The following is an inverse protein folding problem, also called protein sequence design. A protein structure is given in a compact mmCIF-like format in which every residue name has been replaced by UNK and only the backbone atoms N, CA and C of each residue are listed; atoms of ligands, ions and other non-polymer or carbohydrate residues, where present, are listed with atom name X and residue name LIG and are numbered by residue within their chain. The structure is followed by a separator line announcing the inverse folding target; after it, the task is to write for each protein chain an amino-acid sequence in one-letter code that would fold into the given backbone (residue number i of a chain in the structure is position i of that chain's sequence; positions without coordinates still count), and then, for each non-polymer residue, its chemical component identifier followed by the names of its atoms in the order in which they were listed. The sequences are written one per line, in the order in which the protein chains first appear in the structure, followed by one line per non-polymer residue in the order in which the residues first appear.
data_IF_048435162094
#
_entry.id   IF_048435162094
#
_cell.length_a   1.000
_cell.length_b   1.000
_cell.length_c   1.000
_cell.angle_alpha   90.00
_cell.angle_beta   90.00
_cell.angle_gamma   90.00
#
_symmetry.space_group_name_H-M   'P 1'
#
loop_
_entity.id
_entity.type
_entity.pdbx_description
1 polymer ?
#
# COMPACT_ATOMS: atom_id res chain seq x y z
N UNK A 1 -3.87 32.53 52.98
CA UNK A 1 -2.70 31.85 52.66
C UNK A 1 -2.71 30.43 52.79
N UNK A 2 -3.03 29.42 52.13
CA UNK A 2 -3.47 27.88 52.24
C UNK A 2 -1.82 27.43 52.11
N UNK A 3 -1.15 26.84 53.23
CA UNK A 3 0.41 25.85 52.67
C UNK A 3 0.11 24.84 52.55
N UNK A 4 -0.09 24.52 51.34
CA UNK A 4 -0.03 23.22 51.06
C UNK A 4 1.55 22.07 50.92
N UNK A 5 1.20 21.37 52.32
CA UNK A 5 2.09 20.58 52.57
C UNK A 5 2.94 19.79 51.21
N UNK A 6 3.99 19.26 51.80
CA UNK A 6 5.03 18.95 50.72
C UNK A 6 4.40 17.65 49.78
N UNK A 7 3.43 16.71 50.47
CA UNK A 7 2.95 15.57 49.56
C UNK A 7 1.76 16.08 48.49
N UNK A 8 0.93 17.23 49.22
CA UNK A 8 0.35 17.80 48.01
C UNK A 8 0.80 18.09 46.84
N UNK A 9 1.70 18.59 46.07
CA UNK A 9 2.66 18.56 45.47
C UNK A 9 2.67 17.42 43.98
N UNK A 10 3.14 16.30 44.40
CA UNK A 10 3.18 15.00 44.57
C UNK A 10 1.82 14.76 43.74
N UNK A 11 0.73 14.67 44.39
CA UNK A 11 -0.35 14.26 44.07
C UNK A 11 -1.39 15.08 42.90
N UNK A 12 -0.62 16.20 42.60
CA UNK A 12 -1.29 17.31 41.54
C UNK A 12 -0.56 17.08 40.67
N UNK A 13 0.87 17.16 40.47
CA UNK A 13 1.57 16.32 39.55
C UNK A 13 1.45 15.29 38.98
N UNK A 14 1.21 14.03 39.33
CA UNK A 14 0.63 12.81 39.48
C UNK A 14 -0.47 12.75 38.37
N UNK A 15 -1.18 13.99 38.87
CA UNK A 15 -2.71 14.04 38.24
C UNK A 15 -2.72 15.07 36.87
N UNK A 16 -1.81 15.87 37.14
CA UNK A 16 -1.38 16.19 35.72
C UNK A 16 -0.84 15.54 34.50
N UNK A 17 0.00 14.89 34.78
CA UNK A 17 0.33 13.88 34.15
C UNK A 17 0.09 12.74 33.13
N UNK A 18 -1.13 12.31 34.12
CA UNK A 18 -2.72 11.26 33.76
C UNK A 18 -2.95 12.42 32.44
N UNK A 19 -3.60 13.61 33.29
CA UNK A 19 -4.41 14.10 32.10
C UNK A 19 -4.08 13.96 30.92
N UNK A 20 -2.58 14.44 30.90
CA UNK A 20 -1.62 15.07 29.90
C UNK A 20 -1.73 14.00 29.04
N UNK A 21 -1.23 12.16 29.42
CA UNK A 21 -1.22 11.53 28.50
C UNK A 21 -2.71 10.73 28.15
N UNK A 22 -3.45 11.17 28.75
CA UNK A 22 -5.28 11.16 28.04
C UNK A 22 -5.35 12.21 27.11
N UNK A 23 -4.75 13.54 26.89
CA UNK A 23 -5.17 14.29 25.99
C UNK A 23 -4.21 13.77 24.66
N UNK A 24 -2.75 12.86 24.87
CA UNK A 24 -2.26 12.09 23.22
C UNK A 24 -3.32 11.25 23.08
N UNK A 25 -4.73 11.25 23.20
CA UNK A 25 -4.90 10.79 22.22
C UNK A 25 -4.38 10.68 20.53
N UNK A 26 -3.78 10.09 20.24
CA UNK A 26 -3.30 9.72 18.69
C UNK A 26 -4.14 10.40 18.11
N UNK A 27 -4.26 11.22 17.13
CA UNK A 27 -5.14 11.75 16.01
C UNK A 27 -5.10 10.65 15.06
N UNK A 28 -6.15 9.67 15.15
CA UNK A 28 -6.10 7.98 14.53
C UNK A 28 -6.86 8.68 12.93
N UNK A 29 -6.04 8.24 11.88
CA UNK A 29 -6.63 8.39 10.61
C UNK A 29 -7.57 8.15 10.34
N UNK A 30 -8.63 8.74 9.44
CA UNK A 30 -9.64 7.84 8.99
C UNK A 30 -9.31 7.10 7.89
N UNK A 31 -9.48 5.75 7.69
CA UNK A 31 -8.60 4.86 6.84
C UNK A 31 -8.53 5.30 5.51
N UNK A 32 -7.16 5.31 5.68
CA UNK A 32 -6.96 6.65 3.55
C UNK A 32 -7.09 5.63 2.99
N UNK A 33 -7.76 5.25 2.28
CA UNK A 33 -8.04 4.25 1.11
C UNK A 33 -6.98 4.51 0.06
N UNK A 34 -6.33 3.21 -0.17
CA UNK A 34 -5.44 4.12 -1.41
C UNK A 34 -5.74 3.17 -2.46
N UNK A 35 -6.14 3.77 -3.82
CA UNK A 35 -6.60 3.12 -5.12
C UNK A 35 -5.55 3.50 -6.24
N UNK A 36 -5.49 3.28 -7.50
CA UNK A 36 -4.75 3.74 -8.59
C UNK A 36 -4.90 4.85 -8.45
N UNK A 37 -6.09 6.19 -8.64
CA UNK A 37 -6.06 7.40 -8.41
C UNK A 37 -5.10 8.39 -6.98
N UNK A 38 -4.96 7.36 -6.18
CA UNK A 38 -3.75 7.88 -5.23
C UNK A 38 -2.81 7.39 -4.76
N UNK A 39 -2.38 6.27 -5.26
CA UNK A 39 -1.44 5.63 -5.06
C UNK A 39 -0.35 5.75 -5.34
N UNK A 40 0.42 6.11 -6.85
CA UNK A 40 1.02 7.50 -7.13
C UNK A 40 0.98 7.75 -8.52
N UNK A 41 1.34 8.97 -8.21
CA UNK A 41 1.06 9.89 -8.82
C UNK A 41 0.91 10.02 -10.57
N UNK A 42 1.92 9.07 -10.95
CA UNK A 42 1.55 8.89 -12.71
C UNK A 42 1.34 6.98 -13.09
N UNK A 43 0.68 6.34 -12.29
CA UNK A 43 -0.20 4.78 -12.44
C UNK A 43 -0.99 5.37 -13.86
N UNK A 44 -2.16 6.25 -13.48
CA UNK A 44 -2.94 6.33 -13.89
C UNK A 44 -3.56 5.72 -15.42
N UNK A 45 -2.23 5.87 -16.27
CA UNK A 45 -2.25 5.92 -17.43
C UNK A 45 -2.06 4.38 -17.86
N UNK A 46 -1.18 3.58 -16.81
CA UNK A 46 -0.52 2.30 -16.65
C UNK A 46 -1.68 1.36 -17.07
N UNK A 47 -1.57 0.29 -18.06
CA UNK A 47 -2.43 -0.62 -18.19
C UNK A 47 -2.45 -1.93 -16.67
N UNK A 48 -1.12 -1.36 -15.92
CA UNK A 48 -1.25 -2.38 -15.33
C UNK A 48 -1.33 -1.61 -13.74
N UNK A 49 -2.42 -0.53 -13.62
CA UNK A 49 -2.47 0.42 -12.38
C UNK A 49 -3.02 -0.56 -11.11
N UNK A 50 -3.83 -1.36 -11.23
CA UNK A 50 -5.02 -1.96 -10.49
C UNK A 50 -3.63 -3.16 -9.88
N UNK A 51 -3.41 -4.05 -10.58
CA UNK A 51 -1.94 -4.83 -10.11
C UNK A 51 -0.58 -3.84 -9.04
N UNK A 52 -0.07 -2.81 -9.80
CA UNK A 52 0.43 -1.90 -8.91
C UNK A 52 0.10 -1.84 -7.46
N UNK A 53 -1.19 -1.43 -7.80
CA UNK A 53 -2.14 -1.16 -6.34
C UNK A 53 -2.25 -2.39 -5.68
N UNK A 54 -2.72 -3.02 -5.70
CA UNK A 54 -2.54 -5.01 -5.38
C UNK A 54 -1.13 -5.46 -4.70
N UNK A 55 -0.45 -5.48 -5.47
CA UNK A 55 1.09 -5.95 -5.13
C UNK A 55 1.85 -4.45 -4.01
N UNK A 56 1.49 -3.22 -3.74
CA UNK A 56 2.16 -2.48 -3.19
C UNK A 56 1.35 -3.23 -1.49
N UNK A 57 -0.31 -3.04 -1.43
CA UNK A 57 -1.19 -4.00 -0.79
C UNK A 57 -0.92 -5.32 -0.26
N UNK A 58 -0.50 -6.15 -1.11
CA UNK A 58 0.23 -7.71 -0.63
C UNK A 58 1.97 -7.21 0.11
N UNK A 59 2.99 -6.16 -0.24
CA UNK A 59 4.45 -6.12 0.37
C UNK A 59 5.05 -6.55 -0.64
N UNK A 60 4.91 -6.94 -1.89
CA UNK A 60 5.44 -7.48 -2.77
C UNK A 60 6.62 -6.43 -3.80
N UNK A 61 5.75 -5.05 -3.83
CA UNK A 61 6.31 -3.44 -4.12
C UNK A 61 6.64 -2.94 -2.93
N UNK A 62 7.63 -2.87 -2.60
CA UNK A 62 7.94 -2.01 -0.99
C UNK A 62 7.66 -0.80 -1.34
N UNK A 63 6.52 0.12 -0.77
CA UNK A 63 5.43 1.12 -0.62
C UNK A 63 6.91 2.11 0.45
N UNK A 64 7.12 3.66 -0.67
CA UNK A 64 7.65 4.73 0.82
C UNK A 64 6.78 5.21 0.83
N UNK A 65 6.50 6.48 1.38
CA UNK A 65 5.61 7.55 1.39
C UNK A 65 6.61 8.53 0.91
N UNK A 66 7.68 8.52 0.67
CA UNK A 66 8.62 9.71 -0.09
C UNK A 66 8.46 9.75 -1.41
N UNK A 67 8.25 8.30 -1.92
CA UNK A 67 8.26 8.29 -3.41
C UNK A 67 7.11 8.03 -4.17
N UNK A 68 6.81 9.30 -4.64
CA UNK A 68 5.67 9.81 -5.58
C UNK A 68 5.32 9.26 -6.77
N UNK A 69 6.00 8.14 -7.14
CA UNK A 69 6.31 8.62 -8.68
C UNK A 69 6.10 6.70 -8.66
N UNK A 70 5.62 5.92 -9.60
CA UNK A 70 6.42 4.39 -9.26
C UNK A 70 7.37 4.18 -10.84
N UNK A 71 6.70 5.27 -12.17
CA UNK A 71 7.84 5.13 -13.32
C UNK A 71 7.34 3.46 -13.78
N UNK A 72 6.40 3.37 -14.20
CA UNK A 72 5.41 2.29 -14.90
C UNK A 72 7.19 1.62 -15.85
N UNK A 73 7.07 3.09 -16.76
CA UNK A 73 7.83 2.03 -17.99
C UNK A 73 9.17 2.31 -17.99
N UNK A 74 9.87 2.93 -16.69
CA UNK A 74 11.29 2.38 -16.50
C UNK A 74 11.60 0.87 -16.38
N UNK A 75 12.75 0.23 -16.80
CA UNK A 75 13.55 -0.65 -16.60
C UNK A 75 13.57 -0.84 -14.61
N UNK A 76 12.98 -1.74 -14.75
CA UNK A 76 13.11 -2.64 -13.60
C UNK A 76 15.11 -2.80 -12.92
N UNK A 77 15.38 -2.24 -11.98
CA UNK A 77 16.65 -2.65 -11.44
C UNK A 77 17.16 -3.60 -10.94
N UNK A 78 17.64 -4.73 -11.14
CA UNK A 78 18.28 -5.68 -10.03
C UNK A 78 18.38 -5.36 -8.24
N UNK A 79 18.53 -4.51 -8.36
CA UNK A 79 19.00 -3.53 -6.70
C UNK A 79 17.68 -2.69 -6.15
N UNK A 80 16.67 -2.82 -6.91
CA UNK A 80 15.36 -2.89 -6.63
C UNK A 80 14.25 -3.71 -6.06
N UNK A 81 14.25 -4.62 -7.85
CA UNK A 81 14.02 -6.12 -7.23
C UNK A 81 14.48 -6.69 -6.02
N UNK A 82 15.54 -6.88 -5.96
CA UNK A 82 16.31 -7.22 -4.55
C UNK A 82 15.67 -6.47 -3.40
N UNK A 83 15.70 -5.22 -3.30
CA UNK A 83 14.80 -4.89 -1.87
C UNK A 83 13.67 -4.88 -1.70
N UNK A 84 12.65 -4.87 -2.57
CA UNK A 84 11.93 -5.18 -2.73
C UNK A 84 11.34 -6.80 -1.80
N UNK A 85 12.14 -7.79 -3.04
CA UNK A 85 11.99 -9.27 -2.07
C UNK A 85 12.84 -8.80 -1.08
N UNK A 86 13.56 -8.39 -0.32
CA UNK A 86 14.50 -8.90 0.87
C UNK A 86 13.25 -8.13 2.12
N UNK A 87 12.02 -6.94 1.70
CA UNK A 87 11.21 -6.51 2.23
C UNK A 87 10.29 -8.01 2.62
N UNK A 88 9.75 -7.97 1.54
CA UNK A 88 8.52 -9.28 1.34
C UNK A 88 8.89 -10.31 1.79
N UNK A 89 10.38 -10.96 2.09
CA UNK A 89 10.89 -12.32 2.81
C UNK A 89 11.28 -11.92 3.94
N UNK A 90 10.83 -10.54 4.31
CA UNK A 90 11.57 -9.94 5.69
C UNK A 90 12.45 -10.14 6.28
N UNK A 91 13.77 -10.20 5.25
CA UNK A 91 14.92 -10.22 5.38
C UNK A 91 16.03 -8.97 5.96
N UNK A 92 15.19 -7.70 5.62
CA UNK A 92 15.25 -6.57 5.88
C UNK A 92 15.31 -6.23 7.39
N UNK A 93 16.81 -6.15 8.19
CA UNK A 93 16.57 -5.68 9.22
C UNK A 93 15.70 -4.16 9.65
N UNK A 94 14.79 -3.79 10.53
CA UNK A 94 13.82 -2.82 11.05
C UNK A 94 15.12 -1.55 10.73
N UNK A 95 14.85 -0.78 9.88
CA UNK A 95 15.48 0.27 9.61
C UNK A 95 16.79 0.13 8.70
N UNK A 96 17.00 -0.75 8.14
CA UNK A 96 17.78 -0.98 7.04
C UNK A 96 17.47 0.09 5.55
N UNK A 97 18.36 0.55 5.01
CA UNK A 97 18.27 1.18 3.77
C UNK A 97 17.67 0.22 2.61
N UNK A 98 17.27 1.16 1.71
CA UNK A 98 17.12 -0.14 0.86
C UNK A 98 17.99 -0.69 0.38
N UNK A 99 19.55 -0.17 0.18
CA UNK A 99 20.52 -0.83 -0.50
C UNK A 99 21.04 -1.85 0.68
N UNK A 100 21.06 -1.68 1.91
CA UNK A 100 21.14 -2.88 2.58
C UNK A 100 20.12 -3.94 2.66
N UNK A 101 19.29 -3.95 2.68
CA UNK A 101 18.17 -4.85 2.37
C UNK A 101 18.31 -5.49 1.27
N UNK A 102 18.67 -5.02 -0.15
CA UNK A 102 19.39 -5.41 -1.17
C UNK A 102 20.37 -6.41 -1.17
N UNK A 103 20.96 -5.82 -0.30
CA UNK A 103 22.27 -6.82 0.04
C UNK A 103 22.14 -8.12 0.61
N UNK A 104 21.08 -7.83 1.57
CA UNK A 104 20.33 -8.88 2.38
C UNK A 104 19.79 -10.17 1.11
N UNK A 105 18.92 -9.33 0.25
CA UNK A 105 18.41 -10.47 -0.61
C UNK A 105 19.62 -10.85 -1.33
N UNK A 106 20.29 -10.43 -1.72
CA UNK A 106 21.93 -11.09 -2.51
C UNK A 106 22.18 -12.03 -1.61
N UNK A 107 22.42 -12.18 -0.28
CA UNK A 107 23.10 -12.75 0.83
C UNK A 107 22.38 -14.36 0.54
N UNK A 108 21.41 -14.21 0.69
CA UNK A 108 20.01 -15.12 0.94
C UNK A 108 19.78 -15.76 -0.29
N UNK A 109 20.72 -15.20 -1.38
CA UNK A 109 20.23 -15.80 -2.67
C UNK A 109 19.23 -15.78 -3.45
N UNK A 110 18.42 -14.96 -3.00
CA UNK A 110 16.92 -14.30 -3.61
C UNK A 110 17.04 -13.48 -5.19
N UNK A 111 18.58 -13.32 -5.29
CA UNK A 111 18.70 -12.29 -6.84
C UNK A 111 20.52 -13.06 -6.65
N UNK A 112 21.13 -13.18 -7.82
CA UNK A 112 22.41 -13.42 -8.24
C UNK A 112 23.32 -12.55 -8.61
N UNK A 113 22.63 -11.42 -8.53
CA UNK A 113 23.04 -9.89 -8.33
C UNK A 113 22.41 -8.79 -8.81
N UNK A 114 23.32 -7.78 -7.80
CA UNK A 114 22.52 -6.05 -7.69
C UNK A 114 22.75 -5.32 -9.36
N UNK A 115 23.96 -5.92 -10.38
CA UNK A 115 24.06 -4.83 -11.11
C UNK A 115 23.03 -5.01 -12.58
N UNK A 116 22.68 -4.04 -13.30
CA UNK A 116 21.83 -4.13 -14.41
C UNK A 116 20.75 -4.44 -14.25
N UNK A 117 19.19 -4.62 -15.37
CA UNK A 117 18.19 -4.66 -14.95
C UNK A 117 17.93 -5.84 -14.61
N UNK A 118 16.93 -6.20 -14.09
CA UNK A 118 16.18 -7.73 -13.50
C UNK A 118 15.29 -7.98 -15.08
N UNK A 119 15.64 -9.34 -14.99
CA UNK A 119 14.77 -9.83 -16.12
C UNK A 119 13.58 -10.75 -15.27
N UNK A 120 12.91 -12.05 -16.18
CA UNK A 120 11.86 -12.83 -15.55
C UNK A 120 12.40 -13.78 -14.44
N UNK A 121 13.69 -13.79 -15.13
CA UNK A 121 14.57 -15.31 -14.19
C UNK A 121 14.47 -14.90 -13.34
N UNK A 122 15.19 -13.50 -12.46
CA UNK A 122 15.00 -12.57 -11.48
C UNK A 122 14.27 -12.47 -10.79
N UNK A 123 13.07 -12.78 -10.97
CA UNK A 123 11.64 -12.42 -10.32
C UNK A 123 10.96 -13.16 -10.30
N UNK A 124 11.15 -14.84 -11.01
CA UNK A 124 10.98 -16.11 -10.47
C UNK A 124 11.93 -16.82 -9.52
N UNK A 125 13.25 -16.54 -9.22
CA UNK A 125 14.01 -16.40 -8.23
C UNK A 125 13.76 -15.58 -7.18
N UNK A 126 13.18 -14.77 -6.94
CA UNK A 126 13.14 -13.66 -5.80
C UNK A 126 11.87 -13.76 -5.48
N UNK A 127 10.76 -14.42 -5.96
CA UNK A 127 9.48 -14.13 -5.44
C UNK A 127 8.53 -15.95 -5.54
N UNK A 128 9.24 -16.68 -6.43
CA UNK A 128 8.80 -17.92 -6.56
C UNK A 128 9.65 -18.79 -6.10
N UNK A 129 10.58 -19.13 -5.92
CA UNK A 129 11.58 -19.65 -5.68
C UNK A 129 12.30 -20.48 -6.90
N UNK A 130 12.42 -19.70 -7.81
CA UNK A 130 12.73 -20.06 -9.19
C UNK A 130 11.72 -21.43 -9.40
N UNK A 131 10.79 -22.01 -9.71
CA UNK A 131 9.32 -22.82 -9.16
C UNK A 131 8.63 -23.00 -10.61
N UNK A 132 8.86 -21.75 -11.35
CA UNK A 132 8.24 -21.03 -12.66
C UNK A 132 8.85 -21.69 -13.38
N UNK A 133 7.89 -21.90 -14.59
CA UNK A 133 8.22 -22.47 -16.15
C UNK A 133 8.91 -21.73 -16.67
N UNK A 134 9.87 -20.97 -17.26
CA UNK A 134 9.89 -19.93 -18.31
C UNK A 134 10.40 -20.45 -19.19
N UNK A 135 9.52 -20.76 -20.38
CA UNK A 135 10.04 -21.52 -21.62
C UNK A 135 10.67 -20.46 -22.49
N UNK A 136 12.26 -20.95 -23.04
CA UNK A 136 13.01 -20.11 -23.35
C UNK A 136 12.50 -19.63 -24.97
N UNK A 137 11.43 -20.58 -25.64
CA UNK A 137 10.91 -20.35 -26.95
C UNK A 137 9.02 -19.48 -26.54
N UNK A 138 9.01 -19.45 -25.53
CA UNK A 138 7.50 -18.57 -25.05
C UNK A 138 7.50 -16.81 -25.54
N UNK A 139 6.34 -16.29 -25.10
CA UNK A 139 6.30 -14.95 -25.15
C UNK A 139 7.07 -14.12 -24.08
N UNK A 140 7.28 -14.77 -22.92
CA UNK A 140 8.49 -14.28 -21.82
C UNK A 140 9.38 -15.30 -21.82
N UNK A 141 10.27 -14.77 -22.06
CA UNK A 141 12.13 -15.84 -21.81
C UNK A 141 11.96 -15.33 -20.39
N UNK A 142 13.34 -16.08 -20.26
CA UNK A 142 13.92 -16.05 -18.85
C UNK A 142 14.50 -14.69 -18.60
N UNK A 143 15.48 -14.47 -19.61
CA UNK A 143 16.28 -13.48 -19.43
C UNK A 143 15.91 -12.18 -20.68
N UNK A 144 14.73 -12.10 -20.74
CA UNK A 144 14.46 -10.82 -21.20
C UNK A 144 14.30 -9.75 -20.06
N UNK A 145 14.78 -8.82 -19.93
CA UNK A 145 14.38 -7.35 -18.90
C UNK A 145 12.87 -7.11 -19.01
N UNK A 146 12.72 -6.68 -18.15
CA UNK A 146 11.33 -5.92 -17.69
C UNK A 146 11.05 -4.36 -17.07
N UNK A 147 10.33 -3.96 -17.52
CA UNK A 147 9.89 -2.88 -16.82
C UNK A 147 8.67 -3.07 -14.92
N UNK A 148 9.01 -1.98 -14.52
CA UNK A 148 8.78 -2.51 -13.16
C UNK A 148 6.86 -2.55 -13.72
N UNK A 149 6.14 -2.02 -14.70
CA UNK A 149 4.76 -2.56 -15.43
C UNK A 149 4.39 -3.58 -15.22
N UNK A 150 5.65 -4.34 -16.05
CA UNK A 150 5.63 -6.15 -16.62
C UNK A 150 5.72 -6.69 -15.48
N UNK A 151 6.38 -5.79 -14.59
CA UNK A 151 6.86 -6.64 -13.31
C UNK A 151 5.24 -6.74 -12.60
N UNK A 152 4.44 -5.85 -12.56
CA UNK A 152 3.58 -5.81 -11.94
C UNK A 152 2.41 -6.98 -12.43
N UNK A 153 2.29 -6.73 -13.59
CA UNK A 153 1.18 -7.82 -14.38
C UNK A 153 1.44 -8.96 -14.75
N UNK A 154 2.92 -9.34 -14.30
CA UNK A 154 3.79 -10.88 -14.55
C UNK A 154 3.30 -11.44 -12.78
N UNK A 155 3.80 -10.68 -12.02
CA UNK A 155 3.83 -11.24 -10.53
C UNK A 155 2.09 -11.30 -10.16
N UNK A 156 0.90 -10.41 -11.09
CA UNK A 156 0.14 -10.52 -10.23
C UNK A 156 -1.14 -11.74 -10.70
N UNK A 157 -0.71 -12.23 -12.39
CA UNK A 157 -0.99 -13.08 -12.87
C UNK A 157 -1.07 -14.42 -12.72
N UNK A 158 -0.08 -14.42 -11.41
CA UNK A 158 0.90 -15.36 -10.74
C UNK A 158 0.47 -15.93 -9.21
N UNK A 159 0.10 -15.10 -9.10
CA UNK A 159 -0.35 -14.63 -7.50
C UNK A 159 -0.98 -15.70 -7.02
N UNK A 160 -1.77 -16.53 -7.21
CA UNK A 160 -2.35 -17.88 -6.36
C UNK A 160 -1.94 -18.73 -7.11
N UNK A 161 -0.52 -18.59 -7.95
CA UNK A 161 0.49 -20.42 -8.20
C UNK A 161 0.36 -21.27 -6.86
N UNK A 162 0.36 -22.34 -6.89
CA UNK A 162 1.13 -23.06 -6.12
C UNK A 162 2.44 -23.15 -5.81
N UNK A 163 2.76 -22.92 -4.91
CA UNK A 163 4.42 -23.15 -5.01
C UNK A 163 4.67 -23.84 -3.64
N UNK A 164 6.14 -24.58 -3.57
CA UNK A 164 6.40 -25.16 -2.76
C UNK A 164 5.95 -24.74 -1.12
N UNK A 165 6.19 -23.62 -0.65
CA UNK A 165 5.77 -22.89 0.67
C UNK A 165 4.77 -22.36 0.37
N UNK A 166 3.89 -22.36 -0.41
CA UNK A 166 2.24 -22.04 -0.40
C UNK A 166 2.33 -20.50 -1.81
N UNK A 167 1.11 -19.87 -1.98
CA UNK A 167 1.14 -18.92 -2.60
C UNK A 167 1.95 -17.46 -2.16
N UNK A 168 1.45 -16.92 -3.52
CA UNK A 168 2.64 -15.05 -2.72
C UNK A 168 1.54 -14.67 -1.55
N UNK A 169 0.32 -14.86 -1.22
CA UNK A 169 -0.31 -14.30 -0.27
C UNK A 169 -0.16 -14.77 0.50
N UNK A 170 -0.17 -16.25 0.73
CA UNK A 170 0.26 -16.62 2.40
C UNK A 170 1.46 -16.62 2.46
N UNK A 171 2.19 -16.71 1.84
CA UNK A 171 3.85 -16.20 2.18
C UNK A 171 4.03 -14.56 2.38
N UNK A 172 3.25 -13.81 2.23
CA UNK A 172 2.93 -12.51 2.99
C UNK A 172 2.07 -12.51 3.91
N UNK A 173 1.74 -13.32 4.41
CA UNK A 173 0.89 -13.88 5.40
C UNK A 173 -0.76 -13.05 5.64
N UNK A 174 -1.23 -13.29 4.37
CA UNK A 174 -2.10 -13.25 4.06
C UNK A 174 -3.15 -13.97 4.08
N UNK A 175 -4.56 -14.33 4.88
CA UNK A 175 -5.89 -15.45 4.69
C UNK A 175 -6.65 -14.70 3.13
N UNK A 176 -7.42 -15.71 3.16
CA UNK A 176 -8.21 -15.43 1.78
C UNK A 176 -8.89 -14.68 2.43
N UNK A 177 -9.89 -13.64 2.02
CA UNK A 177 -11.36 -12.93 2.74
C UNK A 177 -12.34 -12.64 2.24
N UNK A 178 -13.51 -12.35 2.54
CA UNK A 178 -14.58 -12.79 2.48
C UNK A 178 -15.10 -12.06 0.47
N UNK A 179 -16.02 -12.37 -0.31
CA UNK A 179 -16.49 -12.38 -1.30
C UNK A 179 -17.70 -12.00 -1.41
N UNK A 180 -18.59 -11.27 -2.32
CA UNK A 180 -19.65 -10.92 -2.50
C UNK A 180 -20.33 -9.65 -2.35
N UNK A 181 -21.43 -9.20 -2.20
CA UNK A 181 -22.26 -7.98 -2.12
C UNK A 181 -21.79 -7.36 -0.80
N UNK A 182 -21.16 -5.79 -0.83
CA UNK A 182 -20.99 -4.97 0.33
C UNK A 182 -22.36 -4.46 0.47
N UNK A 183 -23.27 -5.09 1.61
CA UNK A 183 -24.54 -5.08 1.98
C UNK A 183 -24.40 -3.69 2.78
N UNK A 184 -23.05 -3.36 3.63
CA UNK A 184 -23.11 -2.12 4.64
C UNK A 184 -21.79 -1.53 4.66
N UNK A 185 -21.41 -0.57 4.71
CA UNK A 185 -20.38 0.25 5.77
C UNK A 185 -20.84 1.26 6.70
N UNK A 186 -20.28 0.98 7.89
CA UNK A 186 -20.83 1.24 8.93
C UNK A 186 -19.09 2.51 9.24
N UNK A 187 -19.34 3.91 9.76
CA UNK A 187 -18.32 4.52 10.36
C UNK A 187 -18.28 3.99 11.61
N UNK A 188 -16.77 3.42 12.21
CA UNK A 188 -16.72 3.41 14.02
C UNK A 188 -15.86 4.63 14.54
N UNK A 189 -16.83 5.26 14.86
CA UNK A 189 -16.92 6.85 15.30
C UNK A 189 -15.86 6.62 16.41
N UNK A 190 -16.00 5.84 17.62
CA UNK A 190 -15.21 5.64 18.36
C UNK A 190 -13.31 5.41 18.32
N UNK A 191 -13.67 4.74 16.67
CA UNK A 191 -12.43 4.45 16.46
C UNK A 191 -11.80 4.65 15.16
N UNK A 192 -12.64 6.00 15.23
CA UNK A 192 -11.89 6.57 13.27
C UNK A 192 -11.77 5.68 12.29
N UNK A 193 -12.21 4.46 11.87
CA UNK A 193 -12.35 3.45 10.92
C UNK A 193 -13.61 2.75 9.84
N UNK A 194 -13.98 2.15 9.44
CA UNK A 194 -14.85 1.70 8.89
C UNK A 194 -14.68 -0.12 9.29
N UNK A 195 -16.46 -0.47 9.56
CA UNK A 195 -16.40 -1.83 8.81
C UNK A 195 -17.30 -1.97 8.21
N UNK A 196 -17.05 -3.21 7.10
CA UNK A 196 -17.67 -3.56 5.76
C UNK A 196 -18.60 -4.83 6.30
N UNK A 197 -19.82 -4.56 6.08
CA UNK A 197 -20.85 -6.13 6.24
C UNK A 197 -20.62 -6.39 4.52
N UNK A 198 -20.74 -8.05 4.62
CA UNK A 198 -20.70 -8.73 3.13
C UNK A 198 -21.51 -9.66 4.13
N UNK A 199 -22.65 -10.28 3.33
CA UNK A 199 -23.34 -11.43 4.32
C UNK A 199 -23.72 -10.83 5.12
N UNK A 200 -23.83 -11.93 6.19
CA UNK A 200 -23.73 -11.85 7.90
C UNK A 200 -22.48 -11.89 8.51
N UNK A 201 -21.63 -11.48 8.11
CA UNK A 201 -20.41 -10.89 8.45
C UNK A 201 -19.67 -9.25 8.50
N UNK A 202 -19.39 -9.06 9.38
CA UNK A 202 -18.58 -7.44 9.98
C UNK A 202 -17.16 -7.70 9.92
N UNK A 203 -16.69 -7.10 8.80
CA UNK A 203 -15.03 -6.84 8.40
C UNK A 203 -14.44 -5.71 9.05
N UNK A 204 -13.68 -5.03 9.91
CA UNK A 204 -13.06 -3.88 10.14
C UNK A 204 -12.08 -3.83 8.87
N UNK A 205 -12.18 -2.40 8.35
CA UNK A 205 -10.83 -2.39 7.29
C UNK A 205 -9.77 -1.95 7.71
N UNK A 206 -8.75 -2.49 7.29
CA UNK A 206 -7.13 -1.60 7.58
C UNK A 206 -7.47 -0.07 7.75
N UNK A 207 -6.40 0.47 8.44
CA UNK A 207 -5.98 1.56 8.15
C UNK A 207 -5.61 2.35 6.89
N UNK A 208 -4.64 1.58 6.27
CA UNK A 208 -4.36 1.85 4.38
C UNK A 208 -4.90 0.72 3.53
N UNK A 209 -6.36 0.39 3.27
CA UNK A 209 -6.73 -0.94 2.53
C UNK A 209 -5.97 -0.54 1.28
N UNK A 210 -5.65 -1.24 0.04
CA UNK A 210 -5.80 -1.54 -1.09
C UNK A 210 -7.06 -1.76 -1.68
N UNK A 211 -8.13 -0.83 -2.75
CA UNK A 211 -8.95 -1.25 -3.18
C UNK A 211 -8.49 -1.38 -4.83
N UNK A 212 -9.22 -1.90 -4.93
CA UNK A 212 -8.92 -1.93 -6.90
C UNK A 212 -10.76 -2.02 -7.38
N UNK A 213 -11.07 -1.47 -8.45
CA UNK A 213 -12.05 -1.41 -8.68
C UNK A 213 -13.24 -0.59 -8.55
N UNK A 214 -12.97 0.14 -6.96
CA UNK A 214 -14.03 1.39 -6.59
C UNK A 214 -13.34 2.45 -6.06
N UNK A 215 -14.25 3.48 -5.32
CA UNK A 215 -13.66 4.85 -4.73
C UNK A 215 -12.98 4.51 -3.89
N UNK A 216 -12.46 5.77 -3.35
CA UNK A 216 -10.93 6.18 -2.36
C UNK A 216 -12.25 6.17 -0.69
N UNK A 217 -13.46 6.08 -0.90
CA UNK A 217 -14.79 6.56 0.01
C UNK A 217 -15.39 5.31 0.04
N UNK A 218 -15.32 4.74 1.07
CA UNK A 218 -15.87 3.48 1.76
C UNK A 218 -17.41 3.83 1.76
N UNK A 219 -18.00 4.67 2.26
CA UNK A 219 -19.15 4.72 1.94
C UNK A 219 -20.04 4.55 0.52
N UNK A 220 -19.77 4.79 -0.74
CA UNK A 220 -19.76 4.75 -2.00
C UNK A 220 -19.88 2.83 -2.52
N UNK A 221 -19.25 1.89 -1.73
CA UNK A 221 -19.06 0.52 -1.94
C UNK A 221 -20.38 0.33 -1.35
N UNK A 222 -21.07 0.15 -1.27
CA UNK A 222 -22.47 -0.11 -0.86
C UNK A 222 -23.22 -0.45 -1.89
N UNK A 223 -23.69 -2.18 -2.01
CA UNK A 223 -24.39 -2.54 -3.24
C UNK A 223 -23.10 -3.10 -4.46
N UNK A 224 -21.99 -2.80 -3.73
CA UNK A 224 -20.57 -3.06 -4.92
C UNK A 224 -20.70 -4.44 -5.02
N UNK A 225 -19.80 -5.54 -6.17
CA UNK A 225 -19.91 -6.63 -5.86
C UNK A 225 -18.22 -6.78 -5.79
N UNK A 226 -17.57 -7.20 -3.99
CA UNK A 226 -16.53 -7.71 -4.19
C UNK A 226 -16.16 -8.71 -4.35
N UNK A 227 -14.80 -9.11 -5.41
CA UNK A 227 -14.56 -10.28 -6.67
C UNK A 227 -13.37 -10.96 -5.39
N UNK A 228 -12.58 -10.33 -4.90
CA UNK A 228 -12.05 -11.12 -4.11
C UNK A 228 -11.22 -9.88 -2.58
N UNK A 229 -11.22 -10.40 -1.77
CA UNK A 229 -9.77 -9.80 -0.74
C UNK A 229 -9.25 -10.51 -0.17
N UNK A 230 -8.43 -9.87 0.65
CA UNK A 230 -7.44 -10.49 1.22
C UNK A 230 -7.29 -10.03 2.99
N UNK A 231 -6.92 -10.56 3.94
CA UNK A 231 -7.41 -10.18 5.54
C UNK A 231 -6.04 -10.27 5.65
N UNK A 232 -5.26 -10.16 7.33
CA UNK A 232 -4.53 -10.09 7.97
C UNK A 232 -4.93 -10.21 9.55
N UNK A 233 -4.66 -10.58 10.32
CA UNK A 233 -4.27 -9.89 12.37
C UNK A 233 -4.84 -8.70 12.41
N UNK A 234 -5.75 -8.15 12.31
CA UNK A 234 -5.78 -6.50 13.08
C UNK A 234 -4.71 -6.37 14.05
N UNK A 235 -4.35 -4.70 13.26
CA UNK A 235 -3.51 -4.45 14.80
C UNK A 235 -3.82 -4.07 16.07
N UNK A 236 -5.45 -3.44 15.66
CA UNK A 236 -6.07 -3.20 17.59
C UNK A 236 -5.90 -4.60 18.26
N UNK A 237 -6.43 -5.85 17.26
CA UNK A 237 -6.99 -7.25 18.12
C UNK A 237 -6.24 -8.48 16.94
N UNK A 238 -5.56 -8.87 17.60
CA UNK A 238 -4.37 -9.58 16.83
C UNK A 238 -5.54 -11.50 16.64
N UNK A 239 -6.88 -11.18 17.03
CA UNK A 239 -7.72 -12.65 17.36
C UNK A 239 -9.12 -11.70 16.21
N UNK A 240 -8.91 -10.80 16.07
CA UNK A 240 -9.54 -10.31 14.77
C UNK A 240 -8.61 -10.23 13.42
N UNK A 241 -9.38 -10.60 12.13
CA UNK A 241 -9.07 -10.31 10.87
C UNK A 241 -9.41 -9.18 10.78
N UNK A 242 -8.65 -8.18 9.42
CA UNK A 242 -8.96 -6.66 9.07
C UNK A 242 -9.29 -7.17 7.48
N UNK A 243 -10.02 -6.69 6.64
CA UNK A 243 -9.63 -6.22 5.31
C UNK A 243 -8.41 -5.39 4.72
N UNK A 244 -7.60 -5.89 3.93
CA UNK A 244 -6.25 -5.14 3.56
C UNK A 244 -5.71 -4.75 2.08
N UNK A 245 -6.66 -5.97 1.28
CA UNK A 245 -6.33 -5.96 0.30
C UNK A 245 -8.01 -6.09 -0.72
N UNK A 246 -8.98 -5.52 -1.33
CA UNK A 246 -9.83 -5.65 -2.00
C UNK A 246 -10.27 -5.40 -3.24
N UNK A 247 -10.87 -6.03 -3.69
CA UNK A 247 -10.84 -6.28 -5.75
C UNK A 247 -12.01 -6.44 -5.71
N UNK A 248 -12.77 -5.06 -6.54
CA UNK A 248 -14.04 -5.16 -6.98
C UNK A 248 -14.23 -4.98 -8.10
N UNK A 249 -15.59 -5.73 -9.09
CA UNK A 249 -15.98 -6.01 -9.75
C UNK A 249 -15.76 -4.30 -10.69
N UNK A 250 -14.74 -4.10 -11.56
CA UNK A 250 -15.12 -3.02 -12.17
C UNK A 250 -16.82 -2.37 -12.67
N UNK A 251 -16.95 -1.92 -11.54
CA UNK A 251 -18.61 -1.30 -11.82
C UNK A 251 -18.90 -0.53 -13.62
N UNK A 252 -19.63 -1.94 -14.19
CA UNK A 252 -20.01 -1.55 -15.53
C UNK A 252 -20.71 0.41 -15.59
N UNK A 253 -19.70 0.98 -15.89
CA UNK A 253 -20.18 2.67 -15.81
C UNK A 253 -20.99 2.91 -16.33
N UNK A 254 -22.18 2.82 -16.08
CA UNK A 254 -23.42 3.16 -16.72
C UNK A 254 -24.36 2.26 -17.33
N UNK A 255 -25.57 1.90 -16.55
CA UNK A 255 -26.56 0.96 -17.01
C UNK A 255 -28.27 1.04 -16.60
N UNK A 256 -27.91 2.01 -15.32
CA UNK A 256 -29.30 2.20 -14.81
C UNK A 256 -29.38 3.71 -13.95
N UNK A 257 -28.92 5.34 -15.33
CA UNK A 257 -29.81 6.34 -15.00
C UNK A 257 -30.33 7.09 -15.79
N UNK A 258 -31.47 6.03 -17.04
CA UNK A 258 -32.07 6.72 -17.84
C UNK A 258 -33.14 5.97 -18.07
N UNK A 259 -34.42 5.47 -17.11
CA UNK A 259 -35.24 5.06 -17.09
C UNK A 259 -36.77 5.77 -15.86
N UNK A 260 -36.06 7.06 -16.28
CA UNK A 260 -36.89 7.83 -14.88
C UNK A 260 -37.15 9.08 -15.31
N UNK A 261 -36.80 9.62 -15.97
CA UNK A 261 -38.05 11.10 -16.90
C UNK A 261 -37.67 11.21 -18.56
N UNK A 262 -38.84 11.16 -19.13
CA UNK A 262 -40.26 11.75 -18.92
C UNK A 262 -41.30 11.03 -19.53
N UNK A 263 -42.46 11.20 -19.16
CA UNK A 263 -43.80 10.98 -19.38
C UNK A 263 -44.94 11.73 -18.99
N UNK A 264 -44.63 13.29 -19.51
CA UNK A 264 -45.35 14.09 -19.84
C UNK A 264 -44.81 15.48 -20.22
N UNK A 265 -45.51 15.88 -21.82
CA UNK A 265 -46.08 17.29 -22.19
C UNK A 265 -46.28 16.83 -23.69
N UNK A 266 -47.50 16.51 -23.54
CA UNK A 266 -48.08 16.80 -25.04
C UNK A 266 -48.98 18.38 -24.94
N UNK A 267 -48.71 19.31 -25.41
CA UNK A 267 -49.57 20.14 -25.62
C UNK A 267 -49.26 21.53 -26.57
N UNK A 268 -48.82 21.74 -27.75
CA UNK A 268 -48.94 22.32 -28.06
C UNK A 268 -48.36 23.87 -29.05
N UNK A 269 -48.32 23.86 -30.24
CA UNK A 269 -48.33 25.32 -31.34
C UNK A 269 -46.57 25.67 -32.26
N UNK A 270 -47.52 25.22 -33.63
CA UNK A 270 -47.15 26.26 -34.55
C UNK A 270 -45.97 26.89 -35.11
N UNK A 271 -45.41 26.30 -36.37
CA UNK A 271 -45.25 27.29 -37.29
C UNK A 271 -43.79 27.79 -36.99
N UNK A 272 -42.95 27.53 -38.10
CA UNK A 272 -41.33 28.64 -38.70
C UNK A 272 -40.50 27.46 -39.60
N UNK A 273 -41.32 27.72 -40.94
CA UNK A 273 -40.09 27.63 -41.98
C UNK A 273 -39.07 28.00 -41.72
N UNK A 274 -37.52 27.60 -41.77
CA UNK A 274 -36.90 27.78 -43.34
C UNK A 274 -36.06 26.29 -43.75
N UNK A 275 -36.13 26.11 -44.82
CA UNK A 275 -35.23 25.78 -45.52
C UNK A 275 -33.71 26.21 -46.16
N UNK A 276 -32.84 25.73 -46.37
CA UNK A 276 -31.82 25.72 -47.45
C UNK A 276 -31.03 24.15 -47.16
N UNK A 277 -30.39 23.93 -48.59
CA UNK A 277 -29.60 22.98 -49.01
C UNK A 277 -28.50 23.26 -48.80
N UNK A 278 -27.45 22.09 -49.34
CA UNK A 278 -25.76 22.00 -49.36
C UNK A 278 -25.31 20.86 -49.82
N UNK A 279 -25.59 19.83 -50.80
CA UNK A 279 -24.49 18.84 -50.72
C UNK A 279 -23.20 19.34 -51.22
N UNK A 280 -22.13 18.82 -50.71
CA UNK A 280 -21.32 17.81 -51.72
C UNK A 280 -20.22 17.72 -51.67
N UNK A 281 -19.97 16.60 -51.71
CA UNK A 281 -18.82 15.43 -51.75
C UNK A 281 -17.26 15.84 -52.60
N UNK A 282 -15.75 15.76 -51.66
CA UNK A 282 -15.14 15.85 -52.53
C UNK A 282 -14.01 14.88 -52.06
N UNK A 283 -13.74 13.37 -52.80
CA UNK A 283 -12.57 12.51 -52.39
C UNK A 283 -11.54 12.86 -52.74
N UNK A 284 -10.45 13.29 -52.31
CA UNK A 284 -9.13 12.71 -52.89
C UNK A 284 -7.82 12.77 -52.23
N UNK A 285 -7.41 11.45 -52.93
CA UNK A 285 -6.42 10.03 -52.27
C UNK A 285 -5.02 11.17 -52.92
N UNK A 286 -4.38 10.76 -52.08
CA UNK A 286 -2.56 9.99 -53.17
C UNK A 286 -1.47 11.03 -51.81
N UNK A 287 -0.73 9.45 -52.10
CA UNK A 287 1.00 9.43 -52.30
C UNK A 287 2.12 10.05 -51.44
N UNK A 288 3.26 9.25 -50.69
CA UNK A 288 4.10 9.01 -51.32
C UNK A 288 5.30 10.07 -50.91
N UNK A 289 5.96 10.03 -49.86
CA UNK A 289 7.31 10.82 -50.03
C UNK A 289 8.08 10.56 -48.29
N UNK A 290 8.76 9.44 -48.29
CA UNK A 290 10.34 9.38 -48.82
C UNK A 290 11.18 10.15 -48.17
N UNK A 291 13.10 9.73 -47.08
CA UNK A 291 13.68 10.28 -46.90
C UNK A 291 13.59 10.92 -45.66
N UNK A 292 14.42 10.32 -44.27
CA UNK A 292 15.99 9.65 -44.11
C UNK A 292 16.55 10.58 -43.50
N UNK A 293 16.93 10.47 -42.54
CA UNK A 293 17.73 11.14 -41.38
C UNK A 293 18.60 10.18 -40.59
N UNK A 294 20.21 10.00 -40.98
CA UNK A 294 20.98 9.74 -39.72
C UNK A 294 21.90 10.59 -39.06
N UNK A 295 21.84 10.13 -38.16
CA UNK A 295 23.31 10.24 -37.22
C UNK A 295 23.35 11.37 -36.81
N UNK A 296 23.55 11.44 -35.49
CA UNK A 296 24.73 12.16 -34.80
C UNK A 296 25.13 11.62 -33.25
N UNK A 297 26.49 10.80 -33.51
CA UNK A 297 27.19 10.43 -32.08
C UNK A 297 28.04 11.32 -31.50
N UNK A 298 28.29 11.01 -30.17
CA UNK A 298 29.21 11.36 -29.46
C UNK A 298 28.68 12.30 -28.53
N UNK A 299 29.03 11.82 -26.92
CA UNK A 299 30.32 11.50 -25.87
C UNK A 299 30.51 12.60 -25.06
N UNK A 300 30.77 12.33 -24.21
CA UNK A 300 31.49 13.65 -23.14
C UNK A 300 30.60 14.44 -22.07
N UNK A 301 30.98 15.16 -20.94
CA UNK A 301 32.22 14.56 -19.95
C UNK A 301 31.43 14.68 -18.76
N UNK A 302 32.40 13.94 -17.34
CA UNK A 302 32.59 14.85 -16.30
C UNK A 302 31.39 15.31 -15.74
N UNK A 303 31.08 15.25 -14.50
CA UNK A 303 31.58 15.54 -13.04
C UNK A 303 31.43 16.80 -12.69
N UNK A 304 30.83 16.84 -12.00
CA UNK A 304 30.60 18.67 -10.90
C UNK A 304 30.02 18.48 -9.25
N UNK A 305 30.84 17.70 -8.45
CA UNK A 305 30.61 17.40 -7.22
C UNK A 305 30.51 19.30 -6.53
N UNK A 306 29.21 19.55 -6.22
CA UNK A 306 29.29 20.65 -5.06
C UNK A 306 28.79 19.90 -3.11
N UNK A 307 29.43 19.46 -2.61
CA UNK A 307 28.94 19.45 -1.30
C UNK A 307 29.23 20.39 -0.65
N UNK A 308 27.21 20.54 0.18
CA UNK A 308 27.55 21.32 1.17
C UNK A 308 25.92 20.82 2.06
N UNK A 309 25.57 21.02 3.46
CA UNK A 309 26.02 20.51 4.38
C UNK A 309 25.24 19.25 5.28
N UNK A 310 25.89 19.21 6.41
CA UNK A 310 25.40 18.00 7.46
C UNK A 310 24.16 18.27 7.91
N UNK A 311 23.23 17.38 8.65
CA UNK A 311 22.87 17.14 9.90
C UNK A 311 22.21 18.08 10.75
N UNK A 312 20.85 17.63 10.41
CA UNK A 312 19.73 17.84 11.67
C UNK A 312 19.53 16.36 12.21
N UNK A 313 19.97 15.85 13.03
CA UNK A 313 19.71 14.85 13.75
C UNK A 313 18.00 14.94 14.82
N UNK A 314 17.07 15.01 13.86
CA UNK A 314 15.43 14.56 14.93
C UNK A 314 16.08 13.17 15.89
N UNK A 315 15.84 13.57 16.80
CA UNK A 315 15.96 13.05 18.40
C UNK A 315 14.76 12.58 18.43
N UNK A 316 13.88 11.60 17.95
CA UNK A 316 12.24 10.66 18.42
C UNK A 316 12.83 9.45 17.91
N UNK A 317 13.14 8.61 18.50
CA UNK A 317 11.90 7.69 18.92
C UNK A 317 13.10 7.39 20.54
N UNK A 318 13.25 7.48 21.46
CA UNK A 318 13.58 6.74 22.86
C UNK A 318 12.95 6.84 23.43
N UNK A 319 10.87 6.28 23.98
CA UNK A 319 10.46 7.10 24.60
C UNK A 319 9.56 5.80 25.14
N UNK A 320 9.60 4.67 24.84
CA UNK A 320 9.10 3.52 24.59
C UNK A 320 9.53 2.31 26.01
N UNK A 321 11.23 2.26 25.64
CA UNK A 321 11.67 1.83 26.97
C UNK A 321 11.98 2.00 28.09
N UNK A 322 11.32 2.93 28.83
CA UNK A 322 12.17 4.05 29.96
C UNK A 322 11.12 3.49 30.79
N UNK A 323 9.66 3.51 30.28
CA UNK A 323 8.45 3.55 31.38
C UNK A 323 8.32 2.14 32.10
N UNK A 324 8.62 1.11 31.30
CA UNK A 324 8.69 -0.57 31.82
C UNK A 324 10.17 -0.34 32.64
N UNK A 325 11.34 -0.21 32.67
CA UNK A 325 11.66 -0.60 33.23
C UNK A 325 12.16 0.68 34.41
N UNK A 326 11.38 1.26 34.62
CA UNK A 326 11.16 2.23 35.80
C UNK A 326 9.82 1.58 36.65
N UNK A 327 9.01 1.63 36.15
CA UNK A 327 7.69 0.63 36.85
C UNK A 327 8.56 -0.82 37.36
N UNK A 328 9.30 -1.45 36.92
CA UNK A 328 9.82 -2.51 37.43
C UNK A 328 11.05 -2.38 38.75
N UNK A 329 11.61 -1.44 38.20
CA UNK A 329 12.44 -0.63 39.42
C UNK A 329 11.55 0.17 40.94
N UNK A 330 10.79 0.61 40.34
CA UNK A 330 9.65 1.07 41.68
C UNK A 330 9.03 -0.35 42.50
N UNK A 331 8.72 -1.42 41.23
CA UNK A 331 8.04 -2.55 42.23
C UNK A 331 9.42 -3.72 42.61
N UNK A 332 10.20 -3.22 42.37
CA UNK A 332 11.87 -4.56 43.47
C UNK A 332 11.93 -3.25 44.38
N UNK A 333 11.74 -1.71 44.39
CA UNK A 333 12.15 -1.48 45.40
C UNK A 333 11.28 -1.50 46.46
N UNK A 334 9.62 -1.68 46.26
CA UNK A 334 8.82 -2.15 47.26
C UNK A 334 8.97 -3.45 47.88
N UNK A 335 9.41 -4.35 47.26
CA UNK A 335 9.49 -5.34 47.95
C UNK A 335 10.46 -5.69 48.30
N UNK A 336 11.55 -5.04 48.09
CA UNK A 336 12.85 -4.81 49.10
C UNK A 336 12.54 -4.78 50.38
N UNK A 337 11.71 -3.19 50.55
CA UNK A 337 11.44 -2.57 51.83
C UNK A 337 10.49 -3.52 52.46
N UNK A 338 9.56 -4.12 52.15
CA UNK A 338 8.44 -4.77 52.58
C UNK A 338 9.59 -6.12 53.15
N UNK A 339 10.60 -7.14 52.54
CA UNK A 339 11.23 -8.05 53.16
C UNK A 339 12.01 -7.42 54.32
N UNK A 340 12.73 -6.30 54.34
CA UNK A 340 13.04 -5.71 55.57
C UNK A 340 12.50 -5.60 56.66
N UNK A 341 11.31 -5.30 56.75
CA UNK A 341 10.21 -4.90 58.01
C UNK A 341 9.67 -6.33 58.22
N UNK A 342 9.78 -7.35 57.69
CA UNK A 342 8.87 -8.56 58.12
C UNK A 342 10.13 -9.54 58.96
N UNK A 343 11.71 -9.02 58.53
CA UNK A 343 12.89 -9.36 59.14
C UNK A 343 13.00 -9.29 60.61
N UNK A 344 12.49 -9.52 61.64
CA UNK A 344 12.15 -9.23 63.07
C UNK A 344 13.42 -10.46 63.56
N UNK A 345 14.58 -9.82 64.19
CA UNK A 345 15.92 -11.03 64.71
C UNK A 345 14.60 -11.82 65.47
N UNK A 346 14.82 -13.20 65.41
CA UNK A 346 14.69 -13.88 66.67
C UNK A 346 15.76 -14.25 67.87
N UNK A 347 15.27 -13.42 69.23
CA UNK A 347 16.32 -13.57 70.07
C UNK A 347 16.75 -15.17 70.06
#
# INVERSE_FOLDING_TARGET
MLRMGKGGRTIVLAAMLLLASAALDPFRAAAHVVTSANAYADISLSPAQEEIVLLTGMGIIAYSHDETTFRPLDKLKRSELAYWAAEFHRQAEAGATAEQAARSALSAGLIGSLDGNADYGDVNRAFFGGELTLEPSGKIRPDDELTREQFAAFVSERLQEPLSVGTLPEQAGYESGPAGIVERVVVEEERDGYDVQIGDQSYRLYEHPRVMGASSDPAQWEGQVLVRSWTKPDAADSRKLALHVLDFSAAEAGADADAGAEANADAGGAAGTHADAGADANANAGADAVAGHAGHAAAGEAASAQAQPEGRLSAVVVGAVSAAALLFLLAAAAARRRRRRDAKPAE
#
